data_IF_957625534918
#
_entry.id   IF_957625534918
#
_cell.length_a   1.000
_cell.length_b   1.000
_cell.length_c   1.000
_cell.angle_alpha   90.00
_cell.angle_beta   90.00
_cell.angle_gamma   90.00
#
_symmetry.space_group_name_H-M   'P 1'
#
loop_
_entity.id
_entity.type
_entity.pdbx_description
1 polymer ?
#
# COMPACT_ATOMS: atom_id res chain seq x y z
N UNK A 1 14.62 40.68 -4.73
CA UNK A 1 13.44 40.11 -4.46
C UNK A 1 13.25 38.86 -3.84
N UNK A 2 13.31 38.09 -3.04
CA UNK A 2 12.82 36.79 -3.21
C UNK A 2 11.38 35.69 -2.80
N UNK A 3 10.99 35.59 -3.59
CA UNK A 3 9.57 35.04 -3.85
C UNK A 3 9.92 33.89 -2.49
N UNK A 4 8.98 34.21 -1.61
CA UNK A 4 9.11 33.04 -0.72
C UNK A 4 7.80 33.02 -1.27
N UNK A 5 7.89 31.13 -1.98
CA UNK A 5 6.70 30.42 -2.13
C UNK A 5 5.85 29.72 -0.91
N UNK A 6 5.00 29.95 -0.53
CA UNK A 6 4.15 29.67 0.64
C UNK A 6 4.61 28.07 0.59
N UNK A 7 4.47 27.12 1.65
CA UNK A 7 4.59 25.53 0.74
C UNK A 7 3.23 25.43 0.53
N UNK A 8 2.48 24.96 -0.36
CA UNK A 8 1.26 24.42 -1.03
C UNK A 8 1.22 23.20 -0.38
N UNK A 9 -0.39 23.26 -0.10
CA UNK A 9 -0.48 21.67 0.08
C UNK A 9 -0.86 20.74 -1.13
N UNK A 10 -0.52 19.91 -1.18
CA UNK A 10 -0.59 18.53 -2.30
C UNK A 10 -1.47 17.32 -1.82
N UNK A 11 -1.43 16.53 -2.46
CA UNK A 11 -2.31 15.47 -2.47
C UNK A 11 -1.45 14.36 -3.20
N UNK A 12 -0.94 13.30 -2.74
CA UNK A 12 -0.74 11.90 -3.66
C UNK A 12 -1.28 10.68 -3.37
N UNK A 13 -1.41 9.52 -3.68
CA UNK A 13 -2.32 8.06 -3.11
C UNK A 13 -1.16 7.26 -3.59
N UNK A 14 -1.62 6.37 -2.64
CA UNK A 14 -0.87 4.48 -2.80
C UNK A 14 -2.16 3.78 -2.82
N UNK A 15 -2.14 2.93 -3.51
CA UNK A 15 -2.80 2.12 -3.55
C UNK A 15 -2.70 0.55 -2.89
N UNK A 16 -2.57 0.28 -1.53
CA UNK A 16 -2.29 -0.87 -0.82
C UNK A 16 -2.53 -2.08 -0.74
N UNK A 17 -2.21 -3.36 -1.00
CA UNK A 17 -2.85 -4.50 -0.51
C UNK A 17 -2.33 -4.77 0.98
N UNK A 18 -2.88 -5.57 1.41
CA UNK A 18 -2.76 -6.56 3.07
C UNK A 18 -2.96 -7.78 2.71
N UNK A 19 -1.80 -8.46 2.81
CA UNK A 19 -2.18 -9.67 2.39
C UNK A 19 -1.54 -10.52 4.12
N UNK A 20 -1.54 -11.90 4.23
CA UNK A 20 -1.64 -12.79 5.34
C UNK A 20 -1.25 -13.69 4.64
N UNK A 21 0.38 -14.21 5.54
CA UNK A 21 0.78 -15.43 4.92
C UNK A 21 -0.02 -16.80 5.03
N UNK A 22 -0.56 -17.47 4.62
CA UNK A 22 -1.54 -18.67 5.01
C UNK A 22 -1.06 -19.22 5.43
N UNK A 23 0.52 -19.92 5.94
CA UNK A 23 0.78 -20.79 6.95
C UNK A 23 1.36 -21.02 8.05
N UNK A 24 1.39 -19.11 8.51
CA UNK A 24 1.70 -18.77 9.57
C UNK A 24 1.45 -16.87 9.63
N UNK A 25 0.45 -16.71 9.47
CA UNK A 25 -0.50 -15.85 9.75
C UNK A 25 -0.23 -14.17 9.44
N UNK A 26 1.40 -13.71 9.29
CA UNK A 26 2.12 -12.76 9.30
C UNK A 26 1.33 -12.15 8.26
N UNK A 27 0.96 -10.90 8.61
CA UNK A 27 0.66 -10.01 7.59
C UNK A 27 1.47 -9.16 7.50
N UNK A 28 1.35 -8.64 6.10
CA UNK A 28 2.17 -7.54 5.29
C UNK A 28 1.34 -7.09 4.15
N UNK A 29 2.11 -5.81 4.07
CA UNK A 29 1.59 -4.65 3.50
C UNK A 29 2.56 -4.07 1.87
N UNK A 30 1.66 -4.34 1.00
CA UNK A 30 2.59 -3.85 -0.03
C UNK A 30 1.55 -3.20 -1.17
N UNK A 31 2.02 -2.47 -2.02
CA UNK A 31 1.82 -1.79 -3.33
C UNK A 31 0.95 -2.83 -4.11
N UNK A 32 -0.38 -2.32 -4.54
CA UNK A 32 -1.33 -3.10 -4.91
C UNK A 32 -0.86 -3.59 -6.72
N UNK A 33 0.22 -3.36 -7.11
CA UNK A 33 0.66 -3.63 -8.27
C UNK A 33 1.23 -4.85 -8.36
N UNK A 34 1.92 -5.22 -7.62
CA UNK A 34 3.04 -5.89 -7.21
C UNK A 34 2.16 -7.58 -7.17
N UNK A 35 1.18 -7.21 -5.96
CA UNK A 35 0.19 -8.42 -5.45
C UNK A 35 -0.66 -8.53 -6.65
N UNK A 36 -1.13 -7.63 -7.23
CA UNK A 36 -2.44 -8.01 -7.87
C UNK A 36 -2.05 -8.12 -9.54
N UNK A 37 -1.56 -6.99 -10.11
CA UNK A 37 -1.48 -7.30 -11.42
C UNK A 37 -0.09 -8.29 -11.65
N UNK A 38 1.36 -8.03 -11.01
CA UNK A 38 2.10 -8.94 -11.04
C UNK A 38 1.73 -10.47 -10.26
N UNK A 39 1.21 -10.36 -9.57
CA UNK A 39 0.99 -11.57 -9.15
C UNK A 39 1.50 -12.62 -8.36
N UNK A 40 3.21 -11.72 -7.55
CA UNK A 40 4.42 -12.83 -7.11
C UNK A 40 3.92 -13.68 -6.20
N UNK A 41 5.04 -14.87 -6.96
CA UNK A 41 5.20 -15.62 -5.32
C UNK A 41 6.30 -14.82 -4.43
N UNK A 42 6.01 -15.02 -3.19
CA UNK A 42 6.77 -14.45 -2.30
C UNK A 42 7.30 -15.64 -1.63
N UNK A 43 8.52 -15.56 -0.97
CA UNK A 43 8.77 -16.34 0.12
C UNK A 43 8.77 -15.17 1.75
N UNK A 44 7.56 -16.25 2.26
CA UNK A 44 7.34 -15.37 4.18
C UNK A 44 8.71 -15.42 4.71
N UNK A 45 9.30 -14.21 4.97
CA UNK A 45 10.16 -13.79 5.75
C UNK A 45 10.46 -14.76 7.02
N UNK A 46 9.27 -14.85 7.66
CA UNK A 46 9.07 -15.76 9.38
C UNK A 46 9.18 -17.10 9.44
N UNK A 47 8.33 -17.61 8.18
CA UNK A 47 8.30 -19.47 7.98
C UNK A 47 8.88 -19.61 6.70
N UNK A 48 9.69 -19.19 6.13
CA UNK A 48 10.07 -19.37 4.71
C UNK A 48 9.52 -20.32 3.14
N UNK A 49 8.01 -20.55 3.81
CA UNK A 49 7.01 -21.07 2.79
C UNK A 49 6.74 -20.17 1.84
N UNK A 50 7.00 -20.12 0.76
CA UNK A 50 6.70 -19.62 -0.64
C UNK A 50 4.50 -19.79 -0.95
N UNK A 51 4.45 -18.43 -0.88
CA UNK A 51 2.88 -17.90 -1.41
C UNK A 51 2.74 -17.23 -2.25
N UNK A 52 1.73 -17.38 -3.23
CA UNK A 52 1.04 -16.12 -4.26
C UNK A 52 0.53 -14.90 -3.45
N UNK A 53 1.14 -13.84 -3.54
CA UNK A 53 0.43 -12.84 -3.04
C UNK A 53 -1.06 -12.38 -3.27
N UNK A 54 -1.61 -12.38 -4.71
CA UNK A 54 -2.58 -12.40 -5.82
C UNK A 54 -3.94 -13.38 -4.41
N UNK A 55 -3.68 -14.26 -4.04
CA UNK A 55 -4.18 -15.49 -3.37
C UNK A 55 -4.50 -15.17 -1.85
N UNK A 56 -3.34 -14.33 -1.46
CA UNK A 56 -3.17 -13.80 0.04
C UNK A 56 -3.71 -12.95 0.56
N UNK A 57 -4.49 -12.15 -0.53
CA UNK A 57 -5.24 -10.66 -0.16
C UNK A 57 -6.43 -10.96 1.24
N UNK A 58 -5.76 -9.84 2.23
CA UNK A 58 -7.33 -9.91 3.54
C UNK A 58 -7.82 -8.65 2.75
N UNK A 59 -7.01 -7.47 2.54
CA UNK A 59 -7.81 -5.92 2.16
C UNK A 59 -6.82 -5.41 1.57
N UNK A 60 -7.72 -4.41 0.75
CA UNK A 60 -6.49 -3.18 -0.27
C UNK A 60 -7.49 -1.90 0.13
N UNK A 61 -6.51 -0.57 -0.30
CA UNK A 61 -7.07 0.63 0.21
C UNK A 61 -6.15 1.48 -0.59
N UNK A 62 -6.91 2.54 -0.64
CA UNK A 62 -6.30 3.51 -1.66
C UNK A 62 -6.11 4.56 -0.21
N UNK A 63 -4.40 4.76 0.04
CA UNK A 63 -4.24 6.13 1.16
C UNK A 63 -4.13 7.31 0.28
N UNK A 64 -4.17 8.01 0.48
CA UNK A 64 -4.54 9.83 0.94
C UNK A 64 -3.61 10.07 1.91
N UNK A 65 -2.25 11.08 0.89
CA UNK A 65 -1.53 11.98 1.77
C UNK A 65 -1.29 12.98 1.06
N UNK A 66 -1.26 13.99 2.94
CA UNK A 66 -1.19 15.21 2.65
C UNK A 66 -0.08 15.79 2.72
N UNK A 67 0.63 16.41 1.31
CA UNK A 67 1.70 17.22 1.25
C UNK A 67 2.02 18.29 2.08
N UNK A 68 2.65 18.72 2.76
CA UNK A 68 3.35 20.22 2.21
C UNK A 68 4.66 20.29 1.95
N UNK A 69 5.33 21.41 1.03
CA UNK A 69 6.71 21.13 0.68
C UNK A 69 7.29 19.88 0.25
N UNK A 70 6.37 19.29 -0.24
CA UNK A 70 6.88 18.07 -0.25
C UNK A 70 7.12 16.67 1.05
N UNK A 71 6.77 16.95 1.65
CA UNK A 71 7.16 16.45 2.83
C UNK A 71 5.27 15.66 3.17
N UNK A 72 5.16 14.24 4.11
CA UNK A 72 4.06 14.04 4.64
C UNK A 72 3.31 14.43 5.83
N UNK A 73 2.48 15.28 5.68
CA UNK A 73 1.79 16.10 6.92
C UNK A 73 0.70 15.23 7.41
N UNK A 74 -0.21 14.60 6.57
CA UNK A 74 -1.43 13.14 6.86
C UNK A 74 -1.29 12.47 6.37
N UNK A 75 -2.17 11.29 6.81
CA UNK A 75 -2.07 10.30 5.84
C UNK A 75 -3.83 9.53 6.17
N UNK A 76 -4.38 9.14 5.41
CA UNK A 76 -5.65 8.40 5.77
C UNK A 76 -6.35 7.52 4.77
N UNK A 77 -7.04 6.81 5.01
CA UNK A 77 -7.74 5.70 4.11
C UNK A 77 -8.95 6.47 3.75
N UNK A 78 -8.53 6.91 2.08
CA UNK A 78 -9.38 7.42 1.18
C UNK A 78 -11.11 6.39 0.70
N UNK A 79 -10.60 5.20 0.65
CA UNK A 79 -11.37 4.01 0.27
C UNK A 79 -10.89 2.72 0.66
N UNK A 80 -11.43 1.66 0.36
CA UNK A 80 -11.54 0.57 0.84
C UNK A 80 -11.85 -0.28 -0.74
N UNK A 81 -11.13 -0.41 -1.56
CA UNK A 81 -11.04 -1.30 -2.87
C UNK A 81 -11.23 -2.62 -2.18
N UNK A 82 -12.98 -3.06 -2.56
CA UNK A 82 -13.38 -4.80 -2.28
C UNK A 82 -12.61 -5.59 -2.91
N UNK A 83 -12.77 -6.57 -3.16
CA UNK A 83 -12.17 -7.98 -3.75
C UNK A 83 -12.57 -7.72 -5.25
N UNK A 84 -11.74 -7.97 -6.11
CA UNK A 84 -12.13 -7.79 -7.45
C UNK A 84 -12.31 -9.55 -7.83
N UNK A 85 -13.79 -9.80 -7.76
CA UNK A 85 -14.02 -11.56 -7.51
C UNK A 85 -13.53 -11.63 -9.07
#
# INVERSE_FOLDING_TARGET
>A
MRCVMEPQTEKAWLDVSILQCPYCGRFYADASWYVVELGAEIECGVCHNSFNTRKAIKDRVLLEFTLMGGLVMDVKIAEHIGPQR
#
